data_IF_860721843384
#
_entry.id   IF_860721843384
#
_cell.length_a   1.000
_cell.length_b   1.000
_cell.length_c   1.000
_cell.angle_alpha   90.00
_cell.angle_beta   90.00
_cell.angle_gamma   90.00
#
_symmetry.space_group_name_H-M   'P 1'
#
loop_
_entity.id
_entity.type
_entity.pdbx_description
1 polymer ?
#
# COMPACT_ATOMS: atom_id res chain seq x y z
N UNK A 1 11.88 3.27 5.21
CA UNK A 1 11.96 4.39 3.99
C UNK A 1 10.93 4.38 2.74
N UNK A 2 10.33 3.57 2.27
CA UNK A 2 9.46 3.29 1.12
C UNK A 2 8.03 4.34 1.55
N UNK A 3 7.73 3.56 2.62
CA UNK A 3 6.65 3.94 3.19
C UNK A 3 6.31 5.27 3.86
N UNK A 4 7.73 6.43 3.88
CA UNK A 4 7.64 7.65 4.05
C UNK A 4 7.49 8.44 2.82
N UNK A 5 8.74 7.86 1.97
CA UNK A 5 8.28 8.44 0.94
C UNK A 5 6.73 8.47 0.11
N UNK A 6 6.26 7.52 0.27
CA UNK A 6 4.88 7.45 -0.72
C UNK A 6 3.72 8.47 1.02
N UNK A 7 4.22 8.26 1.95
CA UNK A 7 3.17 9.53 2.80
C UNK A 7 3.76 11.06 2.00
N UNK A 8 5.02 11.29 2.37
CA UNK A 8 5.52 12.39 1.63
C UNK A 8 4.82 12.90 -0.07
N UNK A 9 4.69 12.57 -0.79
CA UNK A 9 4.11 12.64 -1.97
C UNK A 9 2.93 12.51 -2.24
N UNK A 10 1.84 11.66 -1.12
CA UNK A 10 0.32 11.82 -1.37
C UNK A 10 0.19 12.05 -0.04
N UNK A 11 0.03 13.09 0.99
CA UNK A 11 0.35 13.85 2.45
C UNK A 11 -1.28 13.63 2.58
N UNK A 12 -2.16 12.51 3.73
CA UNK A 12 -3.55 12.42 3.81
C UNK A 12 -4.66 11.85 3.00
N UNK A 13 -3.78 11.60 1.84
CA UNK A 13 -4.69 10.59 1.12
C UNK A 13 -4.42 9.20 0.61
N UNK A 14 -4.95 8.05 1.70
CA UNK A 14 -4.63 7.11 1.79
C UNK A 14 -4.82 6.20 0.44
N UNK A 15 -5.87 6.31 -0.45
CA UNK A 15 -6.08 5.62 -2.00
C UNK A 15 -4.74 6.02 -2.41
N UNK A 16 -4.74 7.32 -2.62
CA UNK A 16 -3.74 7.90 -3.25
C UNK A 16 -2.13 7.55 -3.13
N UNK A 17 -1.77 7.27 -1.34
CA UNK A 17 -0.79 6.66 -1.19
C UNK A 17 -0.88 4.83 -1.52
N UNK A 18 -1.73 4.41 -1.59
CA UNK A 18 -2.09 3.00 -2.12
C UNK A 18 -1.66 2.66 -2.92
N UNK A 19 -2.26 3.88 -4.58
CA UNK A 19 -1.60 3.61 -5.97
C UNK A 19 -0.45 4.20 -5.90
N UNK A 20 0.28 5.06 -5.44
CA UNK A 20 1.37 4.78 -5.62
C UNK A 20 2.57 3.76 -5.24
N UNK A 21 2.06 3.29 -3.85
CA UNK A 21 2.98 2.30 -3.37
C UNK A 21 3.00 1.14 -4.68
N UNK A 22 1.70 0.78 -4.89
CA UNK A 22 1.03 -0.27 -5.78
C UNK A 22 2.02 -0.02 -7.04
N UNK A 23 1.65 1.04 -7.94
CA UNK A 23 2.48 1.41 -9.04
C UNK A 23 3.81 1.17 -9.10
N UNK A 24 4.37 1.57 -7.74
CA UNK A 24 6.11 1.70 -7.20
C UNK A 24 6.18 0.16 -7.65
N UNK A 25 5.57 -0.91 -6.48
CA UNK A 25 6.12 -2.03 -6.48
C UNK A 25 5.77 -3.24 -7.81
N UNK A 26 4.71 -2.62 -8.43
CA UNK A 26 4.72 -3.66 -9.41
C UNK A 26 4.92 -3.38 -10.87
N UNK A 27 5.28 -2.31 -10.88
CA UNK A 27 5.63 -1.34 -12.35
C UNK A 27 4.33 -1.18 -13.12
N UNK A 28 3.29 -1.16 -13.01
CA UNK A 28 2.19 -0.84 -13.57
C UNK A 28 1.21 -0.15 -13.21
N UNK A 29 -0.04 0.68 -13.57
CA UNK A 29 -1.10 1.17 -12.99
C UNK A 29 -1.73 0.01 -12.37
N UNK A 30 -1.84 0.57 -10.85
CA UNK A 30 -3.52 -0.21 -10.36
C UNK A 30 -4.51 0.17 -10.66
N UNK A 31 -5.20 -1.34 -10.44
CA UNK A 31 -6.63 -1.06 -11.08
C UNK A 31 -7.48 -0.38 -9.78
N UNK A 32 -8.60 0.24 -9.76
CA UNK A 32 -9.90 0.99 -8.73
C UNK A 32 -9.77 -0.60 -8.10
N UNK A 33 -9.91 -1.76 -8.15
CA UNK A 33 -10.25 -2.42 -6.90
C UNK A 33 -9.08 -2.99 -6.04
N UNK A 34 -7.73 -3.09 -6.70
CA UNK A 34 -6.36 -3.06 -6.26
C UNK A 34 -6.15 -1.94 -5.08
N UNK A 35 -6.64 -0.88 -5.69
CA UNK A 35 -6.57 0.55 -4.76
C UNK A 35 -8.04 -0.06 -3.52
N UNK A 36 -8.61 -0.03 -3.62
CA UNK A 36 -9.80 -0.46 -2.46
C UNK A 36 -9.63 -1.50 -2.21
N UNK A 37 -9.33 -2.72 -1.87
CA UNK A 37 -8.17 -3.55 -0.85
C UNK A 37 -7.09 -3.34 -0.49
N UNK A 38 -6.57 -2.26 -0.87
CA UNK A 38 -5.23 -1.80 0.01
C UNK A 38 -5.47 -0.84 0.73
N UNK A 39 -6.67 0.05 0.60
CA UNK A 39 -7.26 1.01 1.52
C UNK A 39 -7.81 0.21 2.55
N UNK A 40 -8.81 -0.93 1.78
CA UNK A 40 -9.43 -2.03 3.39
C UNK A 40 -8.28 -2.32 4.43
N UNK A 41 -7.29 -3.17 3.83
CA UNK A 41 -6.09 -3.26 4.56
C UNK A 41 -5.56 -2.77 5.37
N UNK A 42 -5.12 -0.81 5.46
CA UNK A 42 -4.78 0.00 5.88
C UNK A 42 -5.65 0.43 6.81
N UNK A 43 -7.47 0.21 6.41
CA UNK A 43 -8.04 0.84 7.84
C UNK A 43 -8.49 -0.77 8.26
N UNK A 44 -8.35 -1.94 8.49
CA UNK A 44 -8.24 -3.22 8.92
C UNK A 44 -6.97 -3.15 10.01
N UNK A 45 -6.11 -2.72 9.41
CA UNK A 45 -4.79 -2.92 10.24
C UNK A 45 -5.11 -1.46 11.66
N UNK A 46 -5.46 -0.24 11.07
CA UNK A 46 -5.62 0.79 12.11
C UNK A 46 -7.10 0.35 13.25
N UNK A 47 -8.13 -0.21 12.61
CA UNK A 47 -8.85 -1.03 13.54
C UNK A 47 -8.55 -1.99 14.34
N UNK A 48 -8.13 -3.18 13.82
CA UNK A 48 -7.85 -4.76 14.80
C UNK A 48 -6.84 -4.51 15.55
N UNK A 49 -5.69 -3.86 14.93
CA UNK A 49 -4.10 -3.63 15.56
C UNK A 49 -4.22 -2.66 16.49
N UNK A 50 -5.13 -1.39 16.72
CA UNK A 50 -4.85 -0.48 17.01
C UNK A 50 -3.50 0.40 16.42
N UNK A 51 -3.17 0.28 15.01
CA UNK A 51 -2.32 0.82 14.09
C UNK A 51 -2.42 2.54 14.31
N UNK A 52 -1.45 3.02 14.31
CA UNK A 52 -1.18 4.53 14.03
C UNK A 52 -1.15 4.77 12.49
N UNK A 53 -1.80 5.73 11.77
CA UNK A 53 -1.91 5.55 10.19
C UNK A 53 -0.28 5.06 9.28
N UNK A 54 0.56 6.09 10.03
CA UNK A 54 1.67 5.61 9.72
C UNK A 54 2.04 4.46 10.25
N UNK A 55 1.87 3.37 11.26
CA UNK A 55 2.29 2.04 11.09
C UNK A 55 1.67 1.26 10.19
N UNK A 56 0.12 1.58 9.83
CA UNK A 56 -0.79 0.81 9.34
C UNK A 56 -0.36 1.02 7.91
N UNK A 57 0.10 2.47 7.22
CA UNK A 57 0.97 2.59 5.79
C UNK A 57 2.31 1.63 5.67
N UNK A 58 3.21 1.61 6.81
CA UNK A 58 4.27 0.78 6.73
C UNK A 58 4.02 -0.66 6.53
N UNK A 59 3.30 -1.23 7.48
CA UNK A 59 2.91 -2.40 7.03
C UNK A 59 2.29 -2.91 6.07
N UNK A 60 1.38 -2.39 5.06
CA UNK A 60 0.98 -2.32 3.59
C UNK A 60 2.09 -2.02 2.87
N UNK A 61 2.90 -1.29 3.14
CA UNK A 61 4.32 -0.62 2.26
C UNK A 61 4.96 -2.16 2.10
N UNK A 62 5.37 -2.69 3.56
CA UNK A 62 5.51 -4.16 3.08
C UNK A 62 5.10 -5.27 2.99
N UNK A 63 3.92 -5.31 2.79
CA UNK A 63 3.00 -6.71 2.23
C UNK A 63 2.95 -6.03 0.19
N UNK A 64 3.05 -5.13 0.13
CA UNK A 64 3.35 -4.57 -1.38
C UNK A 64 4.31 -4.71 -1.78
N UNK A 65 5.55 -4.90 -0.87
CA UNK A 65 6.80 -4.75 -1.14
C UNK A 65 6.81 -6.79 -2.04
N UNK A 66 6.22 -7.64 -1.10
CA UNK A 66 6.10 -8.74 -1.16
C UNK A 66 5.28 -9.47 -2.52
N UNK A 67 4.57 -8.21 -3.28
CA UNK A 67 3.66 -8.66 -4.49
C UNK A 67 4.59 -8.89 -5.39
N UNK A 68 5.82 -8.93 -5.28
CA UNK A 68 6.77 -8.84 -6.86
C UNK A 68 7.32 -10.79 -6.67
N UNK A 69 7.02 -10.88 -5.57
CA UNK A 69 7.76 -12.52 -5.97
C UNK A 69 7.08 -13.52 -6.34
N UNK A 70 6.05 -13.19 -6.91
CA UNK A 70 5.25 -14.34 -8.30
C UNK A 70 4.68 -14.30 -9.25
N UNK A 71 5.75 -14.02 -10.10
CA UNK A 71 5.71 -14.25 -11.53
C UNK A 71 5.52 -15.25 -11.27
N UNK A 72 4.35 -15.94 -11.47
CA UNK A 72 4.15 -17.42 -12.22
C UNK A 72 4.48 -16.84 -13.87
N UNK A 73 5.53 -17.43 -14.45
CA UNK A 73 5.86 -17.57 -15.90
C UNK A 73 5.11 -18.87 -16.34
N UNK A 74 3.91 -18.78 -16.77
CA UNK A 74 3.91 -20.42 -17.54
C UNK A 74 4.55 -20.34 -18.67
#
# INVERSE_FOLDING_TARGET
KFAAFVRDRAPQDVAAQVRLALARVTQRQPTAAEVDRGVKLIDALKAEHQMSADDALKSFCLVALNLNEFVYLD
#
